data_IF_118592657990
#
_entry.id   IF_118592657990
#
_cell.length_a   1.000
_cell.length_b   1.000
_cell.length_c   1.000
_cell.angle_alpha   90.00
_cell.angle_beta   90.00
_cell.angle_gamma   90.00
#
_symmetry.space_group_name_H-M   'P 1'
#
loop_
_entity.id
_entity.type
_entity.pdbx_description
1 polymer ?
#
# COMPACT_ATOMS: atom_id res chain seq x y z
N UNK A 1 26.46 64.20 -14.90
CA UNK A 1 26.30 63.10 -16.42
C UNK A 1 26.31 62.18 -15.81
N UNK A 2 25.36 60.68 -15.84
CA UNK A 2 24.33 59.79 -15.19
C UNK A 2 25.04 58.92 -14.60
N UNK A 3 24.84 58.61 -13.06
CA UNK A 3 25.18 57.76 -12.43
C UNK A 3 24.39 56.39 -12.96
N UNK A 4 24.89 55.35 -13.33
CA UNK A 4 24.52 53.99 -13.65
C UNK A 4 24.48 53.11 -12.49
N UNK A 5 23.09 52.79 -12.01
CA UNK A 5 23.64 52.02 -11.02
C UNK A 5 22.91 50.22 -11.57
N UNK A 6 23.83 49.67 -10.97
CA UNK A 6 23.77 48.16 -12.08
C UNK A 6 22.49 47.56 -10.63
N UNK A 7 21.63 47.23 -10.96
CA UNK A 7 20.77 46.26 -10.37
C UNK A 7 21.27 44.65 -10.60
N UNK A 8 21.74 44.26 -9.42
CA UNK A 8 22.12 42.73 -9.42
C UNK A 8 20.89 42.10 -9.28
N UNK A 9 20.37 41.05 -10.47
CA UNK A 9 19.62 40.01 -10.26
C UNK A 9 19.85 38.62 -9.62
N UNK A 10 19.78 38.45 -8.91
CA UNK A 10 19.95 37.35 -7.60
C UNK A 10 19.13 36.41 -8.29
N UNK A 11 19.22 35.88 -9.42
CA UNK A 11 18.55 34.46 -10.02
C UNK A 11 18.91 33.34 -8.68
N UNK A 12 17.19 33.08 -7.75
CA UNK A 12 17.28 31.91 -6.94
C UNK A 12 16.98 30.96 -8.18
N UNK A 13 17.96 30.01 -7.72
CA UNK A 13 17.80 28.83 -8.40
C UNK A 13 16.84 27.83 -7.73
N UNK A 14 15.99 27.43 -8.04
CA UNK A 14 14.59 26.63 -7.86
C UNK A 14 15.57 25.26 -7.39
N UNK A 15 15.78 24.74 -5.97
CA UNK A 15 16.38 23.66 -5.95
C UNK A 15 15.11 22.65 -6.00
N UNK A 16 15.48 21.87 -7.11
CA UNK A 16 14.56 20.35 -7.06
C UNK A 16 14.67 19.80 -6.84
N UNK A 17 13.81 19.58 -5.49
CA UNK A 17 13.89 18.83 -4.24
C UNK A 17 13.59 18.19 -4.82
N UNK A 18 14.43 16.60 -4.51
CA UNK A 18 14.65 15.09 -4.96
C UNK A 18 13.12 14.72 -4.49
N UNK A 19 11.97 14.50 -5.81
CA UNK A 19 10.81 14.47 -6.12
C UNK A 19 10.87 12.83 -5.13
N UNK A 20 10.60 12.35 -4.27
CA UNK A 20 11.12 10.90 -3.84
C UNK A 20 10.03 9.88 -5.16
N UNK A 21 10.90 9.11 -5.27
CA UNK A 21 10.71 7.99 -6.52
C UNK A 21 9.23 7.52 -6.03
N UNK A 22 8.37 7.71 -7.68
CA UNK A 22 6.77 6.87 -6.77
C UNK A 22 7.64 5.74 -6.91
N UNK A 23 8.73 4.87 -7.35
CA UNK A 23 8.94 3.33 -7.20
C UNK A 23 8.27 2.32 -6.12
N UNK A 24 9.10 2.86 -5.19
CA UNK A 24 8.83 2.46 -3.68
C UNK A 24 7.72 3.24 -2.80
N UNK A 25 7.10 2.89 -1.68
CA UNK A 25 6.81 3.29 -0.44
C UNK A 25 7.07 3.90 0.28
N UNK A 26 7.35 5.59 0.68
CA UNK A 26 8.29 6.01 1.36
C UNK A 26 8.21 4.97 3.29
N UNK A 27 9.26 5.72 3.58
CA UNK A 27 9.47 4.87 5.28
C UNK A 27 10.01 6.29 6.37
N UNK A 28 9.07 6.47 7.19
CA UNK A 28 9.27 7.78 8.34
C UNK A 28 9.70 6.90 9.42
N UNK A 29 11.08 6.82 9.62
CA UNK A 29 11.74 6.11 10.70
C UNK A 29 11.79 4.85 10.83
N UNK A 30 11.01 4.39 11.89
CA UNK A 30 10.89 2.66 11.49
C UNK A 30 9.75 2.46 11.23
N UNK A 31 8.73 3.32 10.45
CA UNK A 31 7.16 3.58 9.98
C UNK A 31 6.96 3.31 8.46
N UNK A 32 6.88 1.94 8.10
CA UNK A 32 6.19 2.10 6.58
C UNK A 32 5.09 2.32 5.94
N UNK A 33 4.85 2.65 5.10
CA UNK A 33 3.70 3.02 4.57
C UNK A 33 3.02 2.10 3.22
N UNK A 34 1.55 2.02 2.62
CA UNK A 34 1.59 1.25 1.82
C UNK A 34 -0.24 1.32 1.36
N UNK A 35 -0.76 1.33 0.53
CA UNK A 35 -2.14 1.33 -0.01
C UNK A 35 -2.24 -0.03 -0.82
N UNK A 36 -3.34 -0.86 -0.74
CA UNK A 36 -3.94 -1.84 -1.35
C UNK A 36 -4.49 -1.29 -2.89
N UNK A 37 -5.73 -1.97 -3.71
CA UNK A 37 -6.26 -1.42 -5.50
C UNK A 37 -7.06 -1.12 -4.64
N UNK A 38 -8.10 -1.07 -3.70
CA UNK A 38 -9.57 -0.29 -3.41
C UNK A 38 -9.00 0.84 -2.84
N UNK A 39 -7.83 1.44 -2.02
CA UNK A 39 -7.68 2.60 -1.71
C UNK A 39 -7.55 2.61 -0.32
N UNK A 40 -8.13 1.49 0.25
CA UNK A 40 -7.27 1.00 2.12
C UNK A 40 -5.77 1.46 1.94
N UNK A 41 -5.70 1.89 3.07
CA UNK A 41 -4.45 2.52 3.39
C UNK A 41 -3.53 2.05 4.82
N UNK A 42 -2.63 1.45 4.95
CA UNK A 42 -1.79 1.44 6.37
C UNK A 42 -0.53 1.82 6.35
N UNK A 43 -0.29 1.99 7.99
CA UNK A 43 1.19 1.86 8.38
C UNK A 43 1.33 1.46 8.97
N UNK A 44 3.02 0.88 9.20
CA UNK A 44 3.21 -0.10 10.24
C UNK A 44 4.73 -0.10 10.46
N UNK A 45 4.88 -0.86 11.66
CA UNK A 45 6.13 -1.09 12.28
C UNK A 45 6.97 -2.15 12.67
N UNK A 46 7.46 -2.80 12.24
CA UNK A 46 7.85 -4.08 12.85
C UNK A 46 9.29 -3.83 13.61
N UNK A 47 9.20 -4.82 15.17
CA UNK A 47 10.41 -4.35 15.55
C UNK A 47 10.45 -5.99 15.96
N UNK A 48 11.68 -6.28 15.65
CA UNK A 48 12.73 -7.33 16.25
C UNK A 48 13.35 -7.29 17.61
N UNK A 49 12.88 -8.08 18.77
CA UNK A 49 14.13 -8.20 19.64
C UNK A 49 14.53 -8.85 19.91
N UNK A 50 15.18 -10.17 20.13
CA UNK A 50 15.65 -10.94 20.09
C UNK A 50 14.57 -12.27 19.21
N UNK A 51 14.65 -13.42 20.04
CA UNK A 51 13.49 -14.29 19.34
C UNK A 51 11.86 -13.85 19.12
N UNK A 52 11.92 -12.69 19.59
CA UNK A 52 10.45 -11.82 19.34
C UNK A 52 10.71 -10.63 18.34
N UNK A 53 9.32 -10.90 17.79
CA UNK A 53 8.99 -9.47 16.85
C UNK A 53 7.39 -8.98 17.00
N UNK A 54 7.48 -8.13 16.52
CA UNK A 54 6.02 -7.58 17.11
C UNK A 54 5.84 -6.58 15.36
N UNK A 55 4.67 -6.53 14.95
CA UNK A 55 4.32 -6.07 14.03
C UNK A 55 3.01 -5.17 14.31
N UNK A 56 3.07 -3.58 14.28
CA UNK A 56 2.11 -2.67 14.98
C UNK A 56 1.67 -1.75 13.39
N UNK A 57 0.49 -2.18 13.37
CA UNK A 57 -0.41 -1.67 11.56
C UNK A 57 -1.42 -1.11 11.97
N UNK A 58 -1.71 0.42 11.50
CA UNK A 58 -3.07 0.57 11.39
C UNK A 58 -3.01 0.69 9.89
N UNK A 59 -4.37 0.41 10.32
CA UNK A 59 -5.38 0.63 8.46
C UNK A 59 -6.19 1.21 8.40
N UNK A 60 -6.77 1.48 7.24
CA UNK A 60 -7.68 2.81 6.81
C UNK A 60 -8.59 2.14 5.72
N UNK A 61 -9.86 2.05 6.26
CA UNK A 61 -10.20 1.62 4.65
C UNK A 61 -10.93 3.03 3.79
N UNK A 62 -10.94 3.11 2.28
CA UNK A 62 -11.29 4.16 1.70
C UNK A 62 -12.70 5.29 2.16
N UNK A 63 -13.79 4.59 2.78
CA UNK A 63 -15.03 5.35 2.51
C UNK A 63 -14.86 6.49 3.80
N UNK A 64 -15.67 7.55 3.42
CA UNK A 64 -15.46 8.83 4.40
C UNK A 64 -15.86 8.95 5.86
N UNK A 65 -16.49 7.67 6.28
CA UNK A 65 -16.48 7.37 7.64
C UNK A 65 -15.97 5.73 7.70
N UNK A 66 -14.89 5.43 6.87
CA UNK A 66 -14.03 4.51 7.85
C UNK A 66 -13.49 4.75 8.74
N UNK A 67 -13.39 3.83 9.74
CA UNK A 67 -13.03 4.02 11.18
C UNK A 67 -11.45 3.90 11.01
N UNK A 68 -10.60 4.01 11.42
CA UNK A 68 -9.32 3.35 11.77
C UNK A 68 -9.05 2.13 12.59
N UNK A 69 -8.34 1.52 12.40
CA UNK A 69 -8.37 -0.08 12.68
C UNK A 69 -6.43 -0.24 12.92
N UNK A 70 -6.28 -0.26 14.55
CA UNK A 70 -4.85 -0.42 14.91
C UNK A 70 -4.88 -2.71 15.30
N UNK A 71 -3.83 -3.18 14.48
CA UNK A 71 -3.61 -4.74 14.60
C UNK A 71 -2.11 -4.54 15.39
N UNK A 72 -1.97 -5.54 15.73
CA UNK A 72 -0.96 -6.39 16.58
C UNK A 72 -0.59 -7.59 16.33
N UNK A 73 0.68 -7.97 16.01
CA UNK A 73 1.20 -9.54 15.41
C UNK A 73 2.17 -9.30 15.88
N UNK A 74 2.36 -11.05 16.81
CA UNK A 74 3.70 -11.07 17.09
C UNK A 74 3.97 -13.09 16.42
N UNK A 75 5.30 -13.64 16.96
CA UNK A 75 5.48 -14.64 16.54
C UNK A 75 5.03 -15.39 17.76
N UNK A 76 5.00 -15.14 19.07
CA UNK A 76 4.95 -15.96 19.91
C UNK A 76 3.78 -15.55 20.05
N UNK A 77 2.70 -16.88 20.29
CA UNK A 77 1.46 -16.58 20.89
C UNK A 77 1.13 -15.98 22.29
N UNK A 78 0.28 -15.10 21.87
CA UNK A 78 0.15 -14.78 23.63
C UNK A 78 -0.73 -16.25 24.35
N UNK A 79 -0.55 -15.97 25.64
CA UNK A 79 -1.33 -16.64 26.56
C UNK A 79 -2.43 -16.73 26.95
N UNK A 80 -3.02 -17.84 27.03
CA UNK A 80 -4.64 -17.83 27.05
C UNK A 80 -5.51 -16.91 28.19
N UNK A 81 -4.23 -16.40 28.94
CA UNK A 81 -4.87 -15.89 30.42
C UNK A 81 -3.31 -14.39 30.59
N UNK A 82 -3.93 -13.43 31.39
CA UNK A 82 -2.83 -12.32 31.55
C UNK A 82 -3.27 -10.72 31.05
N UNK A 83 -2.57 -10.18 31.21
CA UNK A 83 -3.00 -8.80 30.60
C UNK A 83 -1.89 -7.97 29.30
N UNK A 84 -2.31 -7.55 28.11
CA UNK A 84 -1.84 -6.99 27.04
C UNK A 84 -1.64 -5.50 27.76
N UNK A 85 -0.55 -4.62 27.89
CA UNK A 85 -0.73 -3.48 28.51
C UNK A 85 0.58 -2.56 27.43
N UNK A 86 0.10 -0.88 27.20
CA UNK A 86 0.16 -0.39 26.37
C UNK A 86 0.78 0.80 27.36
N UNK A 87 2.21 1.20 27.20
CA UNK A 87 2.99 2.42 27.80
C UNK A 87 2.94 3.73 26.78
N UNK A 88 3.03 4.88 26.99
CA UNK A 88 3.36 5.50 26.10
C UNK A 88 4.06 6.38 26.67
N UNK A 89 5.67 6.67 26.82
CA UNK A 89 6.51 7.30 27.25
C UNK A 89 6.51 7.43 28.90
N UNK A 90 6.20 5.48 28.97
CA UNK A 90 6.36 5.45 30.52
C UNK A 90 4.95 5.85 30.81
N UNK A 91 4.08 6.23 30.41
CA UNK A 91 2.64 6.63 31.44
C UNK A 91 2.06 5.16 30.51
N UNK A 92 1.46 4.36 30.99
CA UNK A 92 0.57 3.16 31.05
C UNK A 92 -0.79 4.19 30.19
N UNK A 93 -1.60 3.49 29.43
CA UNK A 93 -2.63 3.88 28.44
C UNK A 93 -3.66 3.15 28.39
N UNK A 94 -3.07 1.54 28.38
CA UNK A 94 -4.04 0.87 28.38
C UNK A 94 -4.12 -0.43 28.75
N UNK A 95 -4.80 -1.50 29.11
CA UNK A 95 -4.45 -2.33 29.53
C UNK A 95 -5.91 -3.56 29.70
N UNK A 96 -5.32 -4.36 28.16
CA UNK A 96 -6.60 -5.26 27.76
C UNK A 96 -6.18 -6.54 28.01
N UNK A 97 -7.16 -7.26 29.50
CA UNK A 97 -7.47 -8.49 29.66
C UNK A 97 -7.22 -9.67 28.01
N UNK A 98 -6.61 -10.69 28.03
CA UNK A 98 -6.46 -11.27 26.84
C UNK A 98 -7.83 -12.15 26.59
N UNK A 99 -8.24 -12.92 27.36
CA UNK A 99 -9.63 -13.40 27.19
C UNK A 99 -10.59 -12.69 26.46
N UNK A 100 -11.04 -11.07 26.98
CA UNK A 100 -11.85 -10.48 26.37
C UNK A 100 -11.19 -9.75 25.19
N UNK A 101 -10.26 -9.79 24.35
CA UNK A 101 -9.35 -9.51 23.26
C UNK A 101 -9.71 -10.35 22.55
N UNK A 102 -9.60 -11.56 22.97
CA UNK A 102 -10.17 -12.86 22.19
C UNK A 102 -11.79 -13.03 21.64
N UNK A 103 -12.25 -12.67 22.86
CA UNK A 103 -14.05 -12.39 22.26
C UNK A 103 -14.33 -11.83 21.67
N UNK A 104 -13.27 -10.44 21.06
CA UNK A 104 -14.05 -9.48 20.29
C UNK A 104 -13.20 -9.95 19.02
N UNK A 105 -12.60 -10.36 18.90
CA UNK A 105 -11.71 -10.98 17.86
C UNK A 105 -12.65 -10.90 16.36
N UNK A 106 -13.63 -12.56 16.38
CA UNK A 106 -14.91 -12.47 15.41
C UNK A 106 -15.72 -11.64 15.15
N UNK A 107 -15.89 -10.37 15.89
CA UNK A 107 -16.48 -9.04 15.47
C UNK A 107 -16.01 -7.83 14.59
N UNK A 108 -14.50 -8.48 14.27
CA UNK A 108 -14.12 -7.31 13.49
C UNK A 108 -14.06 -8.01 12.37
N UNK A 109 -14.20 -6.79 11.45
CA UNK A 109 -14.17 -7.53 10.00
C UNK A 109 -13.06 -5.89 9.44
N UNK A 110 -12.14 -6.73 8.64
CA UNK A 110 -11.00 -6.10 8.06
C UNK A 110 -11.16 -5.53 6.91
N UNK A 111 -10.50 -4.60 6.38
CA UNK A 111 -11.18 -3.52 4.78
C UNK A 111 -10.44 -4.64 3.76
N UNK A 112 -11.03 -4.87 2.90
CA UNK A 112 -11.14 -5.36 1.62
C UNK A 112 -9.70 -5.46 0.73
N UNK A 113 -9.27 -6.31 0.60
CA UNK A 113 -7.45 -6.34 -0.14
C UNK A 113 -6.51 -6.56 1.29
N UNK A 114 -6.74 -6.19 2.50
CA UNK A 114 -5.81 -6.38 3.58
C UNK A 114 -5.13 -7.72 3.59
N UNK A 115 -4.05 -8.03 3.90
CA UNK A 115 -3.57 -9.14 4.64
C UNK A 115 -2.44 -8.82 5.09
N UNK A 116 -2.89 -9.67 6.51
CA UNK A 116 -2.04 -9.62 7.93
C UNK A 116 -1.09 -10.62 7.62
N UNK A 117 0.37 -10.01 8.03
CA UNK A 117 1.17 -10.91 8.46
C UNK A 117 1.73 -12.09 8.94
N UNK A 118 2.14 -12.77 8.90
CA UNK A 118 1.96 -14.08 9.44
C UNK A 118 2.35 -14.11 11.00
N UNK A 119 2.24 -14.76 11.64
CA UNK A 119 2.46 -14.98 13.10
C UNK A 119 0.55 -14.77 13.91
N UNK A 120 0.44 -14.77 15.33
CA UNK A 120 -0.70 -14.88 15.47
C UNK A 120 -0.78 -13.15 16.10
N UNK A 121 -1.97 -12.67 15.89
CA UNK A 121 -2.21 -10.95 15.42
C UNK A 121 -3.79 -10.85 16.04
N UNK A 122 -3.96 -9.89 16.41
CA UNK A 122 -5.32 -9.51 17.10
C UNK A 122 -5.45 -7.63 16.53
N UNK A 123 -6.72 -7.40 16.83
CA UNK A 123 -7.37 -6.33 16.12
C UNK A 123 -7.41 -5.74 18.11
N UNK A 124 -6.94 -3.93 17.90
CA UNK A 124 -6.83 -3.88 19.05
C UNK A 124 -8.54 -3.45 18.88
N UNK A 125 -9.52 -3.34 20.38
CA UNK A 125 -11.29 -2.68 20.10
C UNK A 125 -11.29 -1.33 19.40
N UNK A 126 -11.85 -1.85 18.25
CA UNK A 126 -12.19 -0.11 17.56
C UNK A 126 -12.94 0.74 17.90
N UNK A 127 -13.12 1.89 16.85
CA UNK A 127 -13.65 2.88 16.99
C UNK A 127 -12.87 3.83 17.97
N UNK A 128 -13.36 4.33 19.24
CA UNK A 128 -13.41 5.69 20.29
C UNK A 128 -11.51 5.30 20.82
N UNK A 129 -11.91 3.90 21.10
CA UNK A 129 -10.63 3.67 21.57
C UNK A 129 -9.33 3.16 20.88
N UNK A 130 -9.59 3.21 19.49
CA UNK A 130 -8.57 3.19 18.74
C UNK A 130 -8.17 4.46 18.07
N UNK A 131 -9.23 5.12 18.18
CA UNK A 131 -9.03 6.55 18.04
C UNK A 131 -8.32 7.51 19.19
N UNK A 132 -8.38 6.88 20.59
CA UNK A 132 -7.55 7.31 21.68
C UNK A 132 -6.34 7.12 21.41
N UNK A 133 -5.99 5.61 21.29
CA UNK A 133 -4.58 5.49 20.75
C UNK A 133 -3.96 5.81 20.07
N UNK A 134 -4.28 6.02 19.20
CA UNK A 134 -3.66 6.71 17.97
C UNK A 134 -3.11 7.85 18.26
N UNK A 135 -4.29 8.82 18.86
CA UNK A 135 -3.71 10.48 19.27
C UNK A 135 -3.05 9.83 20.53
N UNK A 136 -2.89 9.00 21.33
CA UNK A 136 -1.64 8.99 22.05
C UNK A 136 -0.43 8.76 21.63
N UNK A 137 -0.46 7.76 20.52
CA UNK A 137 1.19 7.47 19.61
C UNK A 137 1.48 8.51 18.91
N UNK A 138 0.50 9.26 18.14
CA UNK A 138 0.33 10.68 17.44
C UNK A 138 1.49 11.58 18.31
N UNK A 139 1.00 11.76 19.56
CA UNK A 139 1.85 12.88 20.68
C UNK A 139 2.76 12.54 21.43
N UNK A 140 3.15 10.94 21.31
CA UNK A 140 4.21 10.50 22.12
C UNK A 140 5.15 9.81 21.37
N UNK A 141 6.15 9.79 22.08
CA UNK A 141 7.94 9.59 21.55
C UNK A 141 8.08 7.60 21.13
N UNK A 142 7.45 6.93 22.04
CA UNK A 142 8.22 5.57 22.40
C UNK A 142 6.72 4.75 23.04
N UNK A 143 6.02 4.04 22.29
CA UNK A 143 4.80 2.60 22.55
C UNK A 143 5.91 1.73 23.08
N UNK A 144 5.70 1.24 24.34
CA UNK A 144 5.53 -0.04 24.90
C UNK A 144 4.59 -0.65 24.86
N UNK A 145 4.87 -2.13 24.95
CA UNK A 145 4.27 -2.95 24.94
C UNK A 145 4.48 -4.66 25.73
N UNK A 146 3.57 -4.62 26.35
CA UNK A 146 4.24 -6.07 27.59
C UNK A 146 2.73 -6.60 26.90
N UNK A 147 3.78 -7.57 26.32
CA UNK A 147 3.03 -9.18 26.03
C UNK A 147 3.23 -10.19 26.71
N UNK A 148 2.22 -10.94 27.33
CA UNK A 148 1.92 -12.16 27.71
C UNK A 148 2.17 -13.27 27.43
N UNK A 149 3.35 -14.11 27.08
CA UNK A 149 3.82 -15.20 26.41
C UNK A 149 4.34 -16.18 27.08
N UNK A 150 4.21 -17.40 26.37
CA UNK A 150 4.46 -18.70 27.15
C UNK A 150 5.71 -18.61 28.21
N UNK A 151 6.56 -17.42 27.75
CA UNK A 151 8.60 -18.09 28.17
C UNK A 151 8.11 -16.40 29.31
N UNK A 152 7.10 -15.95 29.38
CA UNK A 152 6.48 -14.81 30.98
C UNK A 152 6.47 -13.12 30.08
N UNK A 153 6.58 -12.56 30.74
CA UNK A 153 6.06 -10.86 30.19
C UNK A 153 7.20 -10.38 29.04
N UNK A 154 6.88 -10.64 27.73
CA UNK A 154 8.09 -9.57 26.99
C UNK A 154 7.71 -8.03 26.93
N UNK A 155 8.47 -7.38 26.76
CA UNK A 155 8.48 -5.85 26.91
C UNK A 155 8.91 -5.26 26.05
N UNK A 156 8.22 -5.22 24.81
CA UNK A 156 8.83 -4.18 23.10
C UNK A 156 8.75 -2.77 23.41
N UNK A 157 9.97 -2.28 23.22
CA UNK A 157 10.05 -0.68 22.96
C UNK A 157 9.72 -0.58 21.14
N UNK A 158 8.83 0.30 20.95
CA UNK A 158 8.57 0.96 19.58
C UNK A 158 8.38 2.41 19.52
N UNK A 159 9.61 2.68 18.57
CA UNK A 159 9.82 4.21 18.35
C UNK A 159 8.48 4.77 17.59
N UNK A 160 8.03 5.75 17.63
CA UNK A 160 6.71 6.96 17.67
C UNK A 160 6.88 7.32 16.41
N UNK A 161 8.61 7.44 16.90
CA UNK A 161 9.23 8.90 15.23
C UNK A 161 9.08 8.41 14.01
N UNK A 162 8.05 9.59 13.09
CA UNK A 162 7.82 9.01 11.87
C UNK A 162 6.82 8.64 11.49
N UNK A 163 5.69 8.51 12.52
CA UNK A 163 4.46 8.08 12.86
C UNK A 163 3.33 9.40 12.15
N UNK A 164 4.06 10.53 12.46
CA UNK A 164 2.52 11.45 12.08
C UNK A 164 2.98 11.46 10.68
N UNK A 165 4.26 11.57 10.08
CA UNK A 165 4.17 11.42 9.02
C UNK A 165 3.25 10.51 7.96
N UNK A 166 4.02 9.31 8.99
CA UNK A 166 3.22 8.18 7.76
C UNK A 166 1.55 8.31 7.97
N UNK A 167 0.82 8.77 9.20
CA UNK A 167 -0.63 8.94 9.12
C UNK A 167 -0.74 9.87 8.00
N UNK A 168 0.25 11.51 7.69
CA UNK A 168 -0.20 12.34 7.04
C UNK A 168 0.16 11.99 5.58
N UNK A 169 0.99 11.10 5.23
CA UNK A 169 0.79 10.43 4.08
C UNK A 169 -0.56 9.72 3.95
N UNK A 170 -0.79 8.74 4.59
CA UNK A 170 -2.57 8.40 4.41
C UNK A 170 -3.59 9.00 4.54
N UNK A 171 -3.14 10.14 5.25
CA UNK A 171 -4.47 11.00 5.18
C UNK A 171 -4.37 11.85 3.53
N UNK A 172 -3.25 11.88 2.64
CA UNK A 172 -3.01 12.65 1.71
C UNK A 172 -3.50 11.56 0.54
N UNK A 173 -3.00 10.68 0.65
CA UNK A 173 -3.52 9.52 0.01
C UNK A 173 -5.19 8.98 -0.21
N UNK A 174 -5.80 9.32 1.02
CA UNK A 174 -7.13 9.31 1.57
C UNK A 174 -7.89 10.30 1.17
N UNK A 175 -7.44 11.62 0.65
CA UNK A 175 -8.07 12.86 0.44
C UNK A 175 -8.81 13.38 2.01
N UNK A 176 -7.94 13.28 3.00
CA UNK A 176 -8.46 12.99 4.58
C UNK A 176 -7.69 14.51 4.73
N UNK A 177 -6.81 14.94 4.20
CA UNK A 177 -5.36 16.23 4.83
C UNK A 177 -7.07 17.05 5.45
N UNK A 178 -6.54 17.81 6.38
CA UNK A 178 -7.64 18.65 6.84
C UNK A 178 -9.18 18.62 7.16
N UNK A 179 -9.49 17.10 7.03
CA UNK A 179 -10.87 17.00 7.17
C UNK A 179 -11.21 16.43 8.87
N UNK A 180 -12.14 16.33 9.17
CA UNK A 180 -12.14 15.54 10.39
C UNK A 180 -11.99 14.22 10.97
N UNK A 181 -11.60 13.46 9.67
CA UNK A 181 -11.28 12.32 9.64
C UNK A 181 -9.58 12.45 9.41
N UNK A 182 -9.42 13.16 9.61
CA UNK A 182 -7.57 13.40 9.60
C UNK A 182 -6.83 12.49 10.66
N UNK A 183 -5.83 11.65 10.37
CA UNK A 183 -5.22 10.98 11.30
C UNK A 183 -4.06 11.82 12.05
N UNK A 184 -3.52 12.33 10.98
CA UNK A 184 -2.15 12.91 11.73
C UNK A 184 -2.55 14.07 12.14
N UNK A 185 -3.63 15.14 11.56
CA UNK A 185 -3.91 16.62 12.07
C UNK A 185 -5.24 16.57 12.08
N UNK A 186 -6.10 16.42 12.40
CA UNK A 186 -7.74 16.85 12.60
C UNK A 186 -7.70 17.97 12.00
N UNK A 187 -8.44 18.26 10.68
CA UNK A 187 -9.05 19.55 10.53
C UNK A 187 -10.89 19.40 10.63
N UNK A 188 -11.51 20.60 10.25
CA UNK A 188 -12.66 20.98 10.15
C UNK A 188 -13.63 20.52 9.36
N UNK A 189 -13.01 20.13 8.06
CA UNK A 189 -13.55 20.15 6.96
C UNK A 189 -14.57 18.54 7.01
N UNK A 190 -15.78 18.56 6.03
CA UNK A 190 -16.08 16.95 5.91
C UNK A 190 -15.21 16.07 5.86
N UNK A 191 -15.13 14.64 6.26
CA UNK A 191 -14.69 13.75 5.65
C UNK A 191 -15.87 13.35 4.34
N UNK A 192 -14.89 13.32 3.42
CA UNK A 192 -15.40 12.82 1.54
C UNK A 192 -14.46 11.16 1.21
N UNK A 193 -15.76 10.45 0.61
CA UNK A 193 -14.95 9.22 0.15
C UNK A 193 -13.81 9.56 -0.40
N UNK A 194 -12.17 8.83 -0.29
CA UNK A 194 -11.44 8.55 -1.21
C UNK A 194 -11.17 8.21 -2.15
N UNK A 195 -10.76 8.81 -3.64
CA UNK A 195 -10.20 7.83 -4.48
C UNK A 195 -10.28 6.28 -4.19
N UNK A 196 -11.23 5.49 -4.58
CA UNK A 196 -11.13 4.20 -4.49
C UNK A 196 -11.77 3.20 -5.66
N UNK A 197 -11.33 2.02 -5.78
CA UNK A 197 -11.96 0.72 -6.55
C UNK A 197 -12.64 -0.30 -6.00
N UNK A 198 -13.71 -0.60 -6.47
CA UNK A 198 -14.53 -1.78 -6.14
C UNK A 198 -13.81 -3.14 -5.80
N UNK A 199 -13.44 -4.28 -4.79
CA UNK A 199 -13.59 -5.07 -4.89
C UNK A 199 -13.71 -6.07 -5.38
N UNK A 200 -13.37 -7.28 -6.38
CA UNK A 200 -13.57 -8.16 -6.81
C UNK A 200 -13.31 -9.16 -5.88
N UNK A 201 -14.22 -9.65 -4.89
CA UNK A 201 -13.69 -11.05 -4.32
C UNK A 201 -14.16 -12.53 -4.83
N UNK A 202 -15.17 -12.40 -5.83
CA UNK A 202 -15.43 -13.82 -6.86
C UNK A 202 -15.61 -13.51 -7.83
N UNK A 203 -15.46 -14.35 -8.88
CA UNK A 203 -15.20 -14.56 -10.55
C UNK A 203 -16.82 -14.68 -10.72
N UNK A 204 -17.60 -15.03 -9.83
CA UNK A 204 -19.04 -15.06 -10.03
C UNK A 204 -19.55 -13.86 -10.39
N UNK A 205 -19.21 -12.68 -9.61
CA UNK A 205 -19.64 -11.68 -9.57
C UNK A 205 -19.10 -10.61 -11.09
N UNK A 206 -18.51 -11.02 -11.96
CA UNK A 206 -17.67 -10.76 -13.16
C UNK A 206 -19.05 -10.28 -13.91
N UNK A 207 -19.06 -9.30 -15.20
CA UNK A 207 -19.92 -9.43 -16.08
C UNK A 207 -19.86 -10.43 -17.05
N UNK A 208 -20.65 -11.04 -17.40
CA UNK A 208 -19.87 -11.94 -18.36
C UNK A 208 -19.40 -12.11 -19.41
N UNK A 209 -19.53 -10.84 -20.34
CA UNK A 209 -18.50 -10.51 -21.02
C UNK A 209 -16.53 -10.74 -20.26
N UNK A 210 -16.95 -9.66 -19.07
CA UNK A 210 -15.62 -10.06 -18.38
C UNK A 210 -15.08 -11.14 -18.19
N UNK A 211 -15.64 -12.06 -17.57
CA UNK A 211 -15.67 -13.46 -16.85
C UNK A 211 -15.26 -14.21 -18.42
N UNK A 212 -15.63 -14.54 -19.23
CA UNK A 212 -15.75 -14.66 -20.84
C UNK A 212 -14.02 -14.68 -21.22
N UNK A 213 -13.89 -12.99 -21.21
CA UNK A 213 -12.51 -12.83 -21.97
C UNK A 213 -11.22 -13.58 -20.72
N UNK A 214 -11.80 -13.12 -19.28
CA UNK A 214 -10.56 -13.83 -18.00
C UNK A 214 -10.74 -15.48 -18.52
N UNK A 215 -11.59 -16.13 -18.47
CA UNK A 215 -11.54 -17.26 -19.04
C UNK A 215 -10.72 -17.97 -20.04
N UNK A 216 -11.11 -17.41 -21.47
CA UNK A 216 -10.30 -17.10 -22.79
C UNK A 216 -8.52 -17.18 -22.53
N UNK A 217 -8.14 -16.88 -21.43
CA UNK A 217 -6.57 -16.98 -20.87
C UNK A 217 -6.22 -18.46 -19.61
N UNK A 218 -6.35 -19.02 -21.11
CA UNK A 218 -5.85 -20.73 -20.14
C UNK A 218 -5.11 -20.30 -18.88
N UNK A 219 -4.20 -19.77 -18.92
CA UNK A 219 -3.19 -19.35 -17.95
C UNK A 219 -3.87 -18.80 -16.34
N UNK A 220 -4.84 -18.50 -16.46
CA UNK A 220 -5.51 -17.29 -15.42
C UNK A 220 -6.83 -17.75 -15.03
N UNK A 221 -7.37 -18.74 -15.61
CA UNK A 221 -8.83 -18.99 -15.45
C UNK A 221 -9.11 -19.92 -14.53
N UNK A 222 -7.39 -21.06 -14.07
CA UNK A 222 -7.85 -22.04 -13.24
C UNK A 222 -6.68 -21.45 -11.45
N UNK A 223 -7.69 -20.59 -11.08
CA UNK A 223 -7.24 -20.46 -9.46
C UNK A 223 -8.19 -20.86 -8.66
N UNK A 224 -7.60 -21.13 -7.20
CA UNK A 224 -8.33 -21.88 -5.71
C UNK A 224 -9.42 -20.22 -5.45
N UNK A 225 -10.34 -20.39 -5.21
CA UNK A 225 -11.70 -19.34 -4.71
C UNK A 225 -11.19 -18.64 -3.72
N UNK A 226 -10.43 -19.19 -2.20
CA UNK A 226 -9.98 -18.61 -1.60
C UNK A 226 -8.94 -17.50 -2.05
N UNK A 227 -7.49 -17.64 -3.17
CA UNK A 227 -6.59 -17.17 -3.17
C UNK A 227 -7.36 -16.10 -4.38
N UNK A 228 -8.26 -16.42 -5.21
CA UNK A 228 -8.81 -15.23 -5.76
C UNK A 228 -9.21 -14.13 -4.95
N UNK A 229 -10.31 -14.77 -3.50
CA UNK A 229 -10.88 -13.84 -3.18
C UNK A 229 -10.00 -12.79 -2.03
N UNK A 230 -8.57 -13.49 -1.93
CA UNK A 230 -7.74 -12.59 -0.94
C UNK A 230 -6.44 -12.29 -2.06
N UNK A 231 -6.93 -11.87 -3.11
CA UNK A 231 -5.64 -11.29 -3.83
C UNK A 231 -5.78 -9.85 -4.43
N UNK A 232 -6.61 -9.27 -4.08
CA UNK A 232 -6.61 -7.19 -3.59
C UNK A 232 -6.75 -7.20 -5.47
N UNK A 233 -8.05 -8.25 -6.32
CA UNK A 233 -8.30 -7.48 -7.18
C UNK A 233 -9.72 -6.54 -7.22
N UNK A 234 -9.30 -5.74 -8.31
CA UNK A 234 -10.90 -4.77 -8.19
C UNK A 234 -11.46 -4.91 -9.56
N UNK A 235 -12.61 -3.76 -9.68
CA UNK A 235 -13.02 -3.21 -10.23
C UNK A 235 -13.29 -1.42 -10.13
N UNK A 236 -12.72 -0.81 -11.67
CA UNK A 236 -13.11 0.48 -11.45
C UNK A 236 -13.35 1.34 -12.25
N UNK A 237 -14.45 2.23 -12.31
CA UNK A 237 -14.64 3.06 -13.40
C UNK A 237 -13.98 3.93 -14.08
N UNK A 238 -13.28 4.10 -14.84
CA UNK A 238 -12.03 4.91 -15.47
C UNK A 238 -12.64 6.07 -16.62
N UNK A 239 -14.28 6.19 -16.75
CA UNK A 239 -14.88 7.15 -17.58
C UNK A 239 -16.53 6.96 -17.25
N UNK A 240 -17.17 7.26 -17.83
CA UNK A 240 -18.76 6.87 -17.70
C UNK A 240 -19.07 5.62 -19.21
N UNK A 241 -17.90 5.24 -19.49
CA UNK A 241 -18.09 4.33 -20.44
C UNK A 241 -17.41 2.49 -20.15
N UNK A 242 -16.06 3.41 -19.81
CA UNK A 242 -14.89 2.40 -19.94
C UNK A 242 -14.87 2.07 -18.25
N UNK A 243 -14.94 0.79 -17.64
CA UNK A 243 -14.85 -0.28 -16.80
C UNK A 243 -13.24 -0.60 -16.79
N UNK A 244 -12.01 -0.75 -15.51
CA UNK A 244 -11.19 -1.22 -15.76
C UNK A 244 -11.51 -2.42 -14.40
N UNK A 245 -11.16 -3.50 -14.88
CA UNK A 245 -10.86 -4.95 -13.67
C UNK A 245 -9.23 -5.26 -13.67
N UNK A 246 -8.81 -5.63 -12.38
CA UNK A 246 -7.29 -6.09 -12.57
C UNK A 246 -7.87 -7.15 -11.53
N UNK A 247 -7.56 -8.26 -12.55
CA UNK A 247 -7.72 -9.95 -11.84
C UNK A 247 -6.52 -10.32 -11.79
N UNK A 248 -6.87 -11.27 -10.94
CA UNK A 248 -5.53 -12.70 -10.68
C UNK A 248 -5.47 -13.51 -12.17
N UNK A 249 -4.06 -13.76 -12.08
CA UNK A 249 -3.86 -14.47 -13.06
C UNK A 249 -2.82 -15.79 -12.62
N UNK A 250 -3.47 -16.84 -11.79
CA UNK A 250 -3.28 -18.31 -11.81
C UNK A 250 -2.76 -18.10 -10.22
N UNK A 251 -2.23 -18.88 -9.41
CA UNK A 251 -1.78 -19.09 -7.78
C UNK A 251 -0.13 -18.33 -7.98
N UNK A 252 -0.09 -17.34 -6.88
CA UNK A 252 0.87 -16.39 -6.52
C UNK A 252 1.84 -17.45 -6.10
N UNK A 253 3.27 -16.97 -6.67
CA UNK A 253 4.92 -17.52 -6.18
C UNK A 253 5.48 -16.83 -5.16
N UNK A 254 6.10 -16.96 -4.36
CA UNK A 254 7.21 -17.08 -3.31
C UNK A 254 6.88 -15.11 -3.50
N UNK A 255 7.04 -14.17 -4.26
CA UNK A 255 7.80 -13.27 -4.30
C UNK A 255 6.29 -12.77 -5.72
N UNK A 256 5.85 -13.19 -6.38
CA UNK A 256 5.23 -12.64 -7.53
C UNK A 256 3.74 -13.07 -7.65
N UNK A 257 3.04 -12.22 -7.71
CA UNK A 257 1.49 -12.74 -8.21
C UNK A 257 1.14 -12.37 -8.90
N UNK A 258 0.39 -12.58 -10.03
CA UNK A 258 0.45 -12.54 -11.32
C UNK A 258 -1.15 -11.86 -12.25
N UNK A 259 -1.36 -10.59 -12.75
CA UNK A 259 -2.24 -10.19 -12.98
C UNK A 259 -2.66 -10.03 -14.45
N UNK A 260 -3.80 -10.23 -15.07
CA UNK A 260 -4.09 -9.26 -15.97
C UNK A 260 -5.30 -7.92 -16.12
N UNK A 261 -5.18 -7.07 -16.77
CA UNK A 261 -6.12 -6.02 -16.28
C UNK A 261 -6.86 -5.96 -17.84
N UNK A 262 -8.87 -5.69 -18.19
CA UNK A 262 -9.48 -5.67 -18.75
C UNK A 262 -10.05 -4.42 -18.54
N UNK A 263 -10.57 -4.12 -19.98
CA UNK A 263 -11.48 -3.27 -20.24
C UNK A 263 -12.96 -3.75 -20.20
N UNK A 264 -13.82 -3.18 -19.92
CA UNK A 264 -15.29 -3.71 -20.16
C UNK A 264 -15.91 -1.46 -20.66
N UNK A 265 -16.20 -1.79 -21.82
CA UNK A 265 -16.78 -0.93 -22.65
C UNK A 265 -18.59 -1.30 -22.87
N UNK A 266 -19.43 -0.18 -22.54
CA UNK A 266 -20.51 0.14 -22.95
C UNK A 266 -21.20 -1.41 -22.53
N UNK A 267 -20.84 -1.28 -21.24
CA UNK A 267 -21.21 -2.82 -20.20
C UNK A 267 -21.13 -3.95 -20.66
N UNK A 268 -20.31 -4.35 -21.66
CA UNK A 268 -20.81 -5.40 -22.98
C UNK A 268 -19.56 -5.59 -24.03
N UNK A 269 -18.54 -5.23 -24.00
CA UNK A 269 -17.80 -5.31 -24.93
C UNK A 269 -16.11 -5.42 -23.82
N UNK A 270 -15.87 -6.73 -23.32
CA UNK A 270 -14.60 -7.23 -22.42
C UNK A 270 -13.58 -7.00 -23.81
N UNK A 271 -12.36 -6.49 -22.88
CA UNK A 271 -11.03 -6.50 -24.40
C UNK A 271 -10.05 -6.60 -22.93
N UNK A 272 -8.71 -7.35 -23.42
CA UNK A 272 -7.55 -7.37 -22.60
C UNK A 272 -6.81 -6.15 -22.51
N UNK A 273 -6.12 -4.97 -21.70
CA UNK A 273 -5.65 -4.22 -22.20
C UNK A 273 -4.54 -4.59 -21.96
N UNK A 274 -3.51 -4.20 -23.27
CA UNK A 274 -2.13 -4.01 -23.46
C UNK A 274 -0.99 -2.90 -22.82
N UNK A 275 -0.25 -3.14 -22.43
CA UNK A 275 0.38 -2.07 -21.50
C UNK A 275 1.60 -1.93 -22.45
N UNK A 276 2.15 -0.96 -22.93
CA UNK A 276 3.45 -0.35 -23.37
C UNK A 276 4.68 -0.96 -22.09
N UNK A 277 5.47 -1.22 -22.66
CA UNK A 277 6.85 -1.93 -21.88
C UNK A 277 8.45 -1.76 -22.86
N UNK A 278 9.12 -1.01 -22.23
CA UNK A 278 10.55 -0.82 -23.37
C UNK A 278 11.59 -2.20 -23.22
N UNK A 279 12.29 -2.68 -24.65
CA UNK A 279 13.30 -3.30 -24.75
C UNK A 279 14.01 -2.71 -25.18
N UNK A 280 15.18 -3.36 -25.30
CA UNK A 280 16.78 -3.01 -25.49
C UNK A 280 16.80 -2.99 -27.64
N UNK A 281 15.42 -3.52 -28.41
CA UNK A 281 14.76 -3.46 -29.52
C UNK A 281 13.80 -2.30 -29.64
N UNK A 282 13.13 -1.85 -28.75
CA UNK A 282 12.34 -0.96 -28.86
C UNK A 282 10.79 -1.40 -27.86
N UNK A 283 9.54 -0.39 -28.54
CA UNK A 283 8.23 -0.59 -27.28
C UNK A 283 7.75 -2.02 -27.49
N UNK A 284 7.35 -2.55 -26.73
CA UNK A 284 6.61 -3.88 -26.51
C UNK A 284 5.41 -3.56 -25.73
N UNK A 285 4.05 -4.63 -26.15
CA UNK A 285 3.20 -4.91 -25.00
C UNK A 285 3.18 -5.53 -24.23
N UNK A 286 2.72 -5.84 -23.11
CA UNK A 286 2.03 -7.17 -21.94
C UNK A 286 0.94 -6.55 -21.85
N UNK A 287 0.69 -8.05 -21.51
CA UNK A 287 -0.77 -8.24 -21.01
C UNK A 287 -0.96 -8.78 -19.81
N UNK A 288 -0.02 -9.30 -19.12
CA UNK A 288 0.19 -9.58 -17.81
C UNK A 288 0.71 -8.91 -16.68
N UNK A 289 0.70 -8.89 -15.82
CA UNK A 289 1.31 -7.44 -14.93
C UNK A 289 1.33 -8.21 -13.07
N UNK A 290 2.46 -7.99 -12.83
CA UNK A 290 3.41 -8.63 -11.70
C UNK A 290 3.26 -7.41 -10.50
N UNK A 291 2.34 -7.97 -9.16
CA UNK A 291 2.17 -7.28 -8.14
C UNK A 291 1.57 -6.37 -8.65
N UNK A 292 0.68 -6.23 -8.65
CA UNK A 292 0.14 -4.76 -9.35
C UNK A 292 -0.70 -4.08 -8.63
N UNK A 293 -0.36 -2.41 -8.75
CA UNK A 293 -1.22 -1.90 -7.65
C UNK A 293 -1.93 -0.82 -8.53
N UNK A 294 -2.67 -0.65 -8.16
CA UNK A 294 -3.83 1.03 -8.83
C UNK A 294 -4.20 1.86 -8.07
N UNK A 295 -3.58 2.72 -8.10
CA UNK A 295 -4.03 4.45 -7.95
C UNK A 295 -4.90 5.14 -7.88
N UNK A 296 -6.09 5.33 -7.69
CA UNK A 296 -7.31 5.88 -7.84
C UNK A 296 -7.09 7.33 -8.23
N UNK A 297 -6.30 8.03 -7.09
CA UNK A 297 -6.14 9.36 -7.46
C UNK A 297 -5.50 9.91 -8.40
N UNK A 298 -5.17 9.11 -8.90
CA UNK A 298 -4.07 9.82 -10.28
C UNK A 298 -4.14 8.95 -11.57
N UNK A 299 -5.30 7.47 -11.26
CA UNK A 299 -5.41 6.79 -12.37
C UNK A 299 -4.36 6.33 -13.06
N UNK A 300 -3.54 5.79 -12.12
CA UNK A 300 -2.18 5.14 -12.57
C UNK A 300 -2.30 3.75 -11.97
N UNK A 301 -1.74 2.80 -12.79
CA UNK A 301 -1.74 1.21 -12.71
C UNK A 301 0.54 1.13 -12.59
N UNK A 302 0.91 0.46 -11.32
CA UNK A 302 2.19 0.24 -11.09
C UNK A 302 2.19 -1.66 -11.40
N UNK A 303 3.33 -2.26 -11.92
CA UNK A 303 3.74 -3.33 -11.51
C UNK A 303 4.85 -3.64 -11.56
N UNK A 304 5.42 -4.49 -10.60
CA UNK A 304 6.69 -4.54 -9.95
C UNK A 304 7.02 -6.15 -10.38
N UNK A 305 7.50 -6.81 -11.54
CA UNK A 305 7.90 -8.55 -11.61
C UNK A 305 9.50 -8.31 -10.76
N UNK A 306 9.43 -9.52 -9.77
CA UNK A 306 10.67 -9.51 -8.85
C UNK A 306 11.37 -10.29 -9.73
N UNK A 307 12.49 -10.79 -9.95
CA UNK A 307 13.08 -11.85 -10.54
C UNK A 307 14.08 -12.67 -9.46
N UNK A 308 14.26 -11.86 -8.03
CA UNK A 308 14.41 -13.19 -6.85
C UNK A 308 13.50 -12.67 -5.75
N UNK A 309 13.47 -14.04 -4.87
CA UNK A 309 12.75 -14.08 -3.39
C UNK A 309 13.33 -12.15 -2.89
N UNK A 310 14.77 -11.90 -2.72
CA UNK A 310 15.06 -10.34 -2.50
C UNK A 310 14.75 -9.64 -3.11
N UNK A 311 14.21 -9.19 -4.20
CA UNK A 311 13.86 -8.16 -4.49
C UNK A 311 14.73 -7.70 -5.37
N UNK A 312 15.76 -7.81 -5.33
CA UNK A 312 17.04 -6.77 -5.82
C UNK A 312 17.16 -6.87 -7.46
N UNK A 313 16.43 -7.62 -7.73
CA UNK A 313 16.14 -7.66 -9.37
C UNK A 313 14.71 -8.01 -10.30
N UNK A 314 14.74 -7.33 -11.20
CA UNK A 314 13.43 -7.50 -12.06
C UNK A 314 13.36 -5.95 -12.79
N UNK A 315 11.19 -5.68 -13.58
CA UNK A 315 11.43 -4.88 -13.56
C UNK A 315 10.12 -4.06 -12.73
N UNK A 316 10.38 -2.71 -13.63
CA UNK A 316 8.87 -2.20 -12.54
C UNK A 316 8.37 -1.19 -13.76
N UNK A 317 7.19 -0.77 -13.82
CA UNK A 317 6.32 0.01 -14.20
C UNK A 317 5.45 0.73 -14.14
N UNK A 318 5.18 2.14 -14.63
CA UNK A 318 3.86 2.81 -13.78
C UNK A 318 3.62 3.74 -15.08
N UNK A 319 2.05 3.27 -15.25
CA UNK A 319 1.03 3.71 -16.39
C UNK A 319 -0.18 4.90 -15.79
N UNK A 320 -0.44 5.57 -16.54
CA UNK A 320 -1.73 6.40 -16.59
C UNK A 320 -2.60 6.46 -17.28
N UNK A 321 -3.69 6.11 -17.05
CA UNK A 321 -4.97 5.90 -17.50
C UNK A 321 -5.02 7.59 -18.32
N UNK A 322 -5.29 7.63 -19.53
CA UNK A 322 -5.17 9.16 -20.65
C UNK A 322 -6.19 8.62 -21.44
N UNK A 323 -7.14 9.48 -21.51
CA UNK A 323 -8.72 9.75 -22.23
C UNK A 323 -9.25 7.97 -22.41
N UNK A 324 -8.93 7.04 -23.59
CA UNK A 324 -8.82 5.68 -23.39
C UNK A 324 -7.87 4.74 -23.41
N UNK A 325 -6.42 5.18 -22.89
CA UNK A 325 -5.67 3.66 -22.94
C UNK A 325 -4.49 4.41 -21.73
N UNK A 326 -3.84 3.61 -21.56
CA UNK A 326 -2.39 3.35 -20.64
C UNK A 326 -1.66 4.51 -21.16
N UNK A 327 -1.24 4.96 -21.10
CA UNK A 327 0.43 5.79 -21.45
C UNK A 327 1.73 5.16 -20.42
N UNK A 328 2.51 4.75 -20.51
CA UNK A 328 4.22 4.65 -20.18
C UNK A 328 4.18 5.24 -19.30
N UNK A 329 4.52 6.01 -18.40
CA UNK A 329 5.43 7.40 -17.61
C UNK A 329 6.39 6.87 -17.24
N UNK A 330 6.83 6.11 -16.67
CA UNK A 330 8.33 5.34 -16.22
C UNK A 330 8.21 3.76 -15.72
N UNK A 331 9.05 3.31 -17.16
CA UNK A 331 10.48 1.84 -16.68
C UNK A 331 10.97 1.91 -15.83
N UNK A 332 11.56 1.58 -14.68
CA UNK A 332 12.80 1.04 -14.36
C UNK A 332 13.09 -0.94 -14.16
N UNK A 333 14.71 -0.95 -14.44
CA UNK A 333 15.12 -2.36 -14.49
C UNK A 333 16.13 -2.53 -14.00
N UNK A 334 16.33 -3.61 -13.04
CA UNK A 334 17.74 -4.38 -12.96
C UNK A 334 17.68 -5.96 -13.56
N UNK A 335 18.41 -6.20 -14.52
CA UNK A 335 18.17 -7.41 -15.03
C UNK A 335 18.98 -8.35 -14.42
N UNK A 336 19.38 -8.11 -13.64
CA UNK A 336 20.46 -9.21 -13.18
C UNK A 336 20.40 -9.08 -11.66
N UNK A 337 20.29 -10.47 -11.10
CA UNK A 337 19.88 -10.91 -9.29
C UNK A 337 21.74 -11.21 -8.99
N UNK A 338 21.91 -10.35 -8.48
CA UNK A 338 23.42 -9.99 -7.85
C UNK A 338 23.66 -10.53 -6.42
N UNK A 339 22.58 -10.74 -5.55
CA UNK A 339 22.07 -10.95 -4.09
C UNK A 339 22.28 -9.90 -3.26
N UNK A 340 22.80 -8.32 -4.22
CA UNK A 340 22.73 -7.53 -3.54
C UNK A 340 21.61 -6.34 -3.23
N UNK A 341 20.66 -6.79 -2.00
CA UNK A 341 19.25 -5.93 -1.92
C UNK A 341 19.59 -4.48 -2.03
N UNK A 342 18.63 -4.11 -2.87
CA UNK A 342 18.56 -3.01 -3.74
C UNK A 342 16.96 -2.70 -3.39
N UNK A 343 16.76 -0.95 -3.42
CA UNK A 343 14.94 -0.92 -3.41
C UNK A 343 14.85 -0.22 -4.41
N UNK A 344 13.94 -0.43 -5.36
CA UNK A 344 13.35 -0.10 -6.93
C UNK A 344 13.50 0.98 -7.08
N UNK A 345 13.51 2.11 -5.76
CA UNK A 345 14.16 3.86 -6.36
C UNK A 345 15.40 3.73 -6.72
N UNK A 346 16.05 2.82 -6.49
CA UNK A 346 17.65 3.01 -7.09
C UNK A 346 17.83 2.02 -8.55
N UNK A 347 16.83 1.42 -8.99
CA UNK A 347 16.65 1.11 -10.29
C UNK A 347 16.87 2.30 -11.55
N UNK A 348 18.26 1.50 -11.93
CA UNK A 348 18.05 2.58 -13.53
C UNK A 348 16.74 2.48 -14.19
N UNK A 349 16.58 3.93 -14.76
CA UNK A 349 15.21 3.79 -15.62
C UNK A 349 15.86 3.92 -17.14
N UNK A 350 14.87 2.68 -17.66
CA UNK A 350 14.64 2.17 -18.72
C UNK A 350 13.72 3.05 -19.50
N UNK A 351 12.83 3.95 -19.32
CA UNK A 351 12.02 5.12 -19.63
C UNK A 351 11.47 5.95 -18.50
N UNK A 352 11.56 7.41 -18.78
CA UNK A 352 12.20 7.72 -20.11
C UNK A 352 13.45 7.95 -20.04
N UNK A 353 13.98 6.91 -21.25
CA UNK A 353 16.07 7.36 -21.06
C UNK A 353 16.22 8.36 -20.71
N UNK A 354 17.08 8.63 -19.71
CA UNK A 354 17.60 9.75 -19.28
C UNK A 354 18.90 9.69 -19.39
N UNK A 355 18.96 10.42 -20.91
CA UNK A 355 20.39 11.01 -21.51
C UNK A 355 21.26 11.35 -20.74
N UNK A 356 21.95 11.45 -19.66
CA UNK A 356 22.96 11.70 -18.65
C UNK A 356 23.97 12.34 -20.15
N UNK A 357 23.43 13.74 -20.08
CA UNK A 357 24.43 14.53 -21.15
C UNK A 357 25.80 14.34 -20.66
N UNK A 358 26.97 14.02 -21.33
CA UNK A 358 27.97 14.29 -21.53
C UNK A 358 28.41 15.67 -22.00
N UNK A 359 29.27 16.09 -20.64
CA UNK A 359 29.53 17.46 -20.43
C UNK A 359 30.90 17.71 -21.12
#
# INVERSE_FOLDING_TARGET
MSLRVFLTVILLSASHGAQASERSFPTFGSWSVSCGNTGFCSTATFVRDQSTWLDIRLVRDWPANALPMLRIAANTPLNGEGTLRFAIDGKAVEALPITQLREFQPSVISPAGFRPIGGEGFWYPTGPSTDAMIKSMRDGLTLQVELPGADGIKTINISLIGLHQALSWMDERQAQTGTVGALAETGESPAVDAPHATSVTTVVSLPPAVMATWQNNNVCSDIDPAIFASSDAISVSLDNKTTLFILPCGTPTAHNSAYVALHLVEGSKARHVSLAQMTDLGPIATGVLYNARWNPKNLELTALFKGSGLGECGKWNRWKWVNSNFVLLEEAARPTCDGIETDVSQWPATWPVVTVGRE
#
